data_IF_582010543324
#
_entry.id   IF_582010543324
#
_cell.length_a   1.000
_cell.length_b   1.000
_cell.length_c   1.000
_cell.angle_alpha   90.00
_cell.angle_beta   90.00
_cell.angle_gamma   90.00
#
_symmetry.space_group_name_H-M   'P 1'
#
loop_
_entity.id
_entity.type
_entity.pdbx_description
1 polymer ?
#
# COMPACT_ATOMS: atom_id res chain seq x y z
N UNK A 1 39.49 -9.73 -25.78
CA UNK A 1 39.48 -9.52 -23.93
C UNK A 1 38.12 -8.90 -23.66
N UNK A 2 37.44 -9.57 -22.45
CA UNK A 2 36.44 -9.22 -22.21
C UNK A 2 36.32 -8.73 -20.73
N UNK A 3 35.68 -7.70 -20.45
CA UNK A 3 35.77 -6.91 -18.88
C UNK A 3 34.01 -6.62 -18.86
N UNK A 4 33.38 -7.46 -18.44
CA UNK A 4 31.68 -7.43 -17.95
C UNK A 4 32.13 -6.91 -16.67
N UNK A 5 31.93 -5.68 -16.75
CA UNK A 5 31.60 -4.43 -15.68
C UNK A 5 30.44 -4.60 -14.53
N UNK A 6 30.28 -6.04 -13.85
CA UNK A 6 29.69 -6.35 -12.83
C UNK A 6 29.10 -4.90 -12.04
N UNK A 7 28.08 -4.43 -12.02
CA UNK A 7 27.75 -3.47 -11.27
C UNK A 7 26.93 -3.94 -10.57
N UNK A 8 27.70 -4.27 -8.82
CA UNK A 8 27.16 -4.56 -7.40
C UNK A 8 25.85 -3.67 -7.44
N UNK A 9 24.46 -3.88 -7.31
CA UNK A 9 23.32 -3.40 -6.84
C UNK A 9 23.72 -3.23 -5.37
N UNK A 10 24.59 -2.41 -4.53
CA UNK A 10 24.33 -2.75 -3.00
C UNK A 10 22.96 -2.46 -2.61
N UNK A 11 21.75 -3.38 -2.32
CA UNK A 11 20.89 -3.27 -1.73
C UNK A 11 21.60 -2.80 -0.17
N UNK A 12 21.49 -1.49 0.19
CA UNK A 12 21.94 -0.66 0.97
C UNK A 12 20.32 -0.30 2.32
N UNK A 13 19.85 -0.87 3.15
CA UNK A 13 18.86 -0.80 3.90
C UNK A 13 18.33 0.82 4.18
N UNK A 14 17.53 1.64 4.18
CA UNK A 14 17.48 2.64 5.01
C UNK A 14 16.06 1.99 6.09
N UNK A 15 16.31 2.36 7.44
CA UNK A 15 16.02 2.24 8.67
C UNK A 15 15.87 3.31 9.45
N UNK A 16 14.68 3.55 9.01
CA UNK A 16 13.71 4.67 10.19
C UNK A 16 14.25 5.64 10.43
N UNK A 17 13.51 6.95 10.43
CA UNK A 17 13.22 7.89 10.90
C UNK A 17 11.23 8.64 11.30
N UNK A 18 10.81 7.88 11.88
CA UNK A 18 9.83 8.57 12.37
C UNK A 18 9.52 10.07 12.98
N UNK A 19 8.83 11.17 12.25
CA UNK A 19 8.49 12.25 13.15
C UNK A 19 7.29 12.91 12.45
N UNK A 20 5.86 13.50 13.41
CA UNK A 20 5.27 14.32 12.99
C UNK A 20 4.09 14.25 11.82
N UNK A 21 2.72 13.68 12.57
CA UNK A 21 1.42 14.75 12.65
C UNK A 21 1.23 15.34 10.63
N UNK A 22 0.64 14.88 10.38
CA UNK A 22 0.12 15.60 9.18
C UNK A 22 -1.35 14.89 9.26
N UNK A 23 -2.50 14.85 9.97
CA UNK A 23 -3.69 14.43 9.83
C UNK A 23 -4.32 15.24 8.33
N UNK A 24 -4.03 14.59 7.03
CA UNK A 24 -4.44 14.89 6.05
C UNK A 24 -6.04 14.40 5.46
N UNK A 25 -6.87 14.68 6.19
CA UNK A 25 -8.28 14.22 5.42
C UNK A 25 -8.36 14.85 4.02
N UNK A 26 -7.73 13.72 3.36
CA UNK A 26 -8.27 13.98 1.91
C UNK A 26 -9.74 13.00 1.84
N UNK A 27 -10.76 13.97 1.70
CA UNK A 27 -12.01 13.08 1.35
C UNK A 27 -12.24 13.26 -0.32
N UNK A 28 -12.18 12.25 -0.93
CA UNK A 28 -13.47 12.43 -2.04
C UNK A 28 -12.34 11.25 -3.10
N UNK A 29 -12.75 9.75 -3.18
CA UNK A 29 -13.62 8.62 -3.88
C UNK A 29 -14.53 8.18 -3.62
N UNK A 30 -15.53 8.40 -4.57
CA UNK A 30 -17.30 7.32 -4.76
C UNK A 30 -16.48 5.67 -4.99
N UNK A 31 -16.77 5.73 -3.58
CA UNK A 31 -16.82 3.44 -3.33
C UNK A 31 -18.18 3.16 -3.40
N UNK A 32 -18.76 2.88 -4.28
CA UNK A 32 -19.91 2.10 -4.13
C UNK A 32 -20.06 1.60 -2.63
N UNK A 33 -21.32 1.65 -2.04
CA UNK A 33 -21.86 0.75 -0.89
C UNK A 33 -21.86 -0.53 -1.31
N UNK A 34 -20.91 -1.32 -0.87
CA UNK A 34 -20.85 -2.69 -0.62
C UNK A 34 -21.72 -3.41 0.37
N UNK A 35 -22.82 -4.18 -0.14
CA UNK A 35 -23.82 -4.20 0.90
C UNK A 35 -23.42 -5.04 2.09
N UNK A 36 -22.96 -4.76 2.90
CA UNK A 36 -22.37 -5.47 4.63
C UNK A 36 -23.70 -5.75 5.12
N UNK A 37 -23.70 -7.75 4.77
CA UNK A 37 -24.31 -8.35 6.19
C UNK A 37 -23.69 -7.58 7.38
N UNK A 38 -24.28 -7.41 8.27
CA UNK A 38 -23.90 -6.60 9.26
C UNK A 38 -22.60 -8.03 10.13
N UNK A 39 -21.30 -8.46 9.69
CA UNK A 39 -20.52 -9.06 10.41
C UNK A 39 -20.18 -8.39 11.37
N UNK A 40 -20.10 -9.22 12.34
CA UNK A 40 -19.15 -8.35 13.81
C UNK A 40 -17.61 -8.22 13.36
N UNK A 41 -17.40 -6.95 14.55
CA UNK A 41 -16.10 -6.23 14.11
C UNK A 41 -14.94 -6.94 14.05
N UNK A 42 -14.67 -8.28 14.82
CA UNK A 42 -13.72 -8.94 14.80
C UNK A 42 -13.19 -9.84 13.12
N UNK A 43 -15.08 -10.19 12.86
CA UNK A 43 -15.10 -11.05 11.68
C UNK A 43 -14.49 -10.28 10.48
N UNK A 44 -15.35 -8.66 10.25
CA UNK A 44 -14.80 -7.45 9.26
C UNK A 44 -13.12 -7.65 9.55
N UNK A 45 -12.22 -6.99 10.38
CA UNK A 45 -11.05 -7.05 10.51
C UNK A 45 -9.89 -8.54 10.10
N UNK A 46 -10.51 -9.43 10.36
CA UNK A 46 -10.44 -10.68 9.66
C UNK A 46 -10.67 -10.72 7.87
N UNK A 47 -11.74 -10.63 7.60
CA UNK A 47 -11.74 -10.33 6.32
C UNK A 47 -10.84 -9.19 5.35
N UNK A 48 -10.75 -8.00 6.05
CA UNK A 48 -9.63 -7.24 5.75
C UNK A 48 -8.72 -7.64 5.74
N UNK A 49 -7.89 -8.26 6.67
CA UNK A 49 -6.66 -8.75 6.61
C UNK A 49 -6.63 -10.01 5.74
N UNK A 50 -7.39 -10.85 5.14
CA UNK A 50 -7.20 -11.85 4.25
C UNK A 50 -7.02 -10.90 2.91
N UNK A 51 -7.95 -10.06 2.50
CA UNK A 51 -8.04 -9.16 1.60
C UNK A 51 -6.39 -8.53 1.32
N UNK A 52 -5.54 -7.99 2.28
CA UNK A 52 -4.83 -7.29 2.40
C UNK A 52 -3.39 -8.44 1.67
N UNK A 53 -3.69 -9.63 2.23
CA UNK A 53 -2.41 -10.79 1.72
C UNK A 53 -2.85 -11.11 0.48
N UNK A 54 -3.87 -11.13 -0.01
CA UNK A 54 -4.28 -11.36 -1.49
C UNK A 54 -3.62 -10.20 -2.24
N UNK A 55 -3.86 -9.22 -1.81
CA UNK A 55 -3.10 -7.69 -2.83
C UNK A 55 -1.72 -8.18 -2.76
N UNK A 56 -0.81 -8.11 -1.57
CA UNK A 56 0.36 -8.39 -1.00
C UNK A 56 1.09 -9.54 -2.06
N UNK A 57 0.45 -10.02 -2.43
CA UNK A 57 0.59 -11.57 -3.43
C UNK A 57 0.77 -11.08 -4.49
N UNK A 58 -0.68 -10.44 -4.93
CA UNK A 58 -0.31 -10.03 -6.02
C UNK A 58 0.87 -9.17 -6.50
N UNK A 59 1.42 -7.82 -5.71
CA UNK A 59 2.43 -6.83 -5.66
C UNK A 59 3.64 -7.76 -5.81
N UNK A 60 4.14 -8.60 -5.13
CA UNK A 60 5.17 -9.74 -5.23
C UNK A 60 5.20 -10.37 -6.21
N UNK A 61 3.90 -10.15 -7.16
CA UNK A 61 4.28 -10.91 -8.50
C UNK A 61 4.82 -10.19 -9.55
N UNK A 62 4.66 -8.73 -9.80
CA UNK A 62 5.03 -7.35 -10.08
C UNK A 62 6.43 -7.53 -9.86
N UNK A 63 6.77 -7.48 -8.43
CA UNK A 63 8.09 -7.35 -8.47
C UNK A 63 9.24 -8.28 -8.86
N UNK A 64 8.92 -9.59 -8.94
CA UNK A 64 9.20 -10.47 -9.31
C UNK A 64 9.56 -10.82 -11.10
N UNK A 65 8.51 -9.74 -11.37
CA UNK A 65 8.86 -10.10 -13.01
C UNK A 65 9.84 -9.01 -13.18
N UNK A 66 10.16 -8.40 -12.78
CA UNK A 66 11.35 -6.64 -12.96
C UNK A 66 10.88 -6.52 -14.19
N UNK A 67 9.44 -5.57 -13.67
CA UNK A 67 8.84 -4.43 -15.00
C UNK A 67 9.62 -3.29 -14.48
N UNK A 68 10.48 -2.92 -15.79
CA UNK A 68 11.16 -1.32 -15.79
C UNK A 68 9.49 -0.05 -15.89
N UNK A 69 9.52 0.50 -15.04
CA UNK A 69 8.33 1.54 -14.97
C UNK A 69 8.99 2.63 -15.53
N UNK A 70 8.17 4.13 -15.90
CA UNK A 70 8.50 5.18 -16.22
C UNK A 70 9.09 6.21 -14.62
N UNK A 71 9.17 7.08 -15.05
CA UNK A 71 9.63 7.84 -13.28
C UNK A 71 8.51 8.61 -13.15
N UNK A 72 7.45 8.85 -13.53
CA UNK A 72 6.17 9.24 -13.14
C UNK A 72 5.32 7.95 -12.49
N UNK A 73 5.33 7.02 -13.24
CA UNK A 73 4.83 5.70 -12.85
C UNK A 73 5.49 5.56 -11.09
N UNK A 74 6.96 5.74 -11.46
CA UNK A 74 7.88 5.05 -10.25
C UNK A 74 7.67 6.35 -8.54
N UNK A 75 7.13 7.52 -9.17
CA UNK A 75 7.15 8.23 -8.27
C UNK A 75 5.72 7.75 -7.37
N UNK A 76 4.56 7.73 -8.52
CA UNK A 76 3.31 7.10 -7.75
C UNK A 76 3.09 5.82 -7.42
N UNK A 77 4.28 4.87 -7.52
CA UNK A 77 4.13 4.19 -6.72
C UNK A 77 4.45 4.02 -5.15
N UNK A 78 5.70 5.13 -5.20
CA UNK A 78 6.59 5.31 -4.31
C UNK A 78 5.62 6.01 -2.95
N UNK A 79 5.12 6.98 -3.62
CA UNK A 79 4.26 7.57 -2.83
C UNK A 79 2.90 6.67 -1.84
N UNK A 80 2.72 5.69 -3.02
CA UNK A 80 1.55 4.81 -2.23
C UNK A 80 2.33 3.69 -0.94
N UNK A 81 3.78 3.46 -1.45
CA UNK A 81 3.96 2.36 -0.73
C UNK A 81 4.60 3.16 0.48
N UNK A 82 4.82 4.87 0.39
CA UNK A 82 4.81 5.94 1.97
C UNK A 82 3.85 5.51 2.63
N UNK A 83 2.81 5.95 1.98
CA UNK A 83 1.19 6.18 2.57
C UNK A 83 0.66 4.53 2.99
N UNK A 84 1.24 3.59 2.95
CA UNK A 84 0.97 2.17 3.37
C UNK A 84 1.51 2.14 4.94
N UNK A 85 2.74 2.50 4.06
CA UNK A 85 3.56 2.13 5.47
C UNK A 85 3.50 2.72 6.86
N UNK A 86 2.59 4.60 6.80
CA UNK A 86 2.11 5.06 7.41
C UNK A 86 0.82 4.37 8.20
N UNK A 87 0.28 3.90 7.35
CA UNK A 87 -1.17 2.56 7.70
C UNK A 87 -0.74 2.07 8.29
N UNK A 88 0.24 1.07 8.01
CA UNK A 88 1.00 0.05 8.68
C UNK A 88 1.49 0.46 10.08
N UNK A 89 2.20 1.30 10.14
CA UNK A 89 2.45 1.52 11.65
C UNK A 89 1.54 2.24 12.49
N UNK A 90 0.47 2.71 11.99
CA UNK A 90 -0.86 2.73 12.75
C UNK A 90 -2.06 1.80 13.20
N UNK A 91 -1.83 1.06 12.38
CA UNK A 91 -2.83 -0.64 13.05
C UNK A 91 -1.74 -1.31 13.99
N UNK A 92 -0.39 -1.46 14.13
CA UNK A 92 0.53 -1.64 15.33
C UNK A 92 0.43 -1.36 16.33
N UNK A 93 0.31 0.57 15.96
CA UNK A 93 0.21 1.10 17.00
C UNK A 93 -1.46 1.00 17.91
N UNK A 94 -2.22 1.00 17.29
CA UNK A 94 -3.89 0.84 17.22
C UNK A 94 -4.17 -0.58 18.43
N UNK A 95 -3.49 -1.75 17.34
CA UNK A 95 -3.25 -2.77 18.21
C UNK A 95 -2.57 -3.00 19.49
N UNK A 96 -1.22 -2.20 19.68
CA UNK A 96 -0.70 -2.28 20.85
C UNK A 96 -1.16 -1.61 22.17
N UNK A 97 -2.76 -0.32 21.64
CA UNK A 97 -3.17 0.27 22.52
C UNK A 97 -4.13 -0.28 23.15
N UNK A 98 -4.81 -1.09 22.46
CA UNK A 98 -5.98 -2.59 23.09
C UNK A 98 -6.94 -0.96 21.98
N UNK A 99 -7.08 -0.18 21.11
CA UNK A 99 -7.85 0.07 20.23
C UNK A 99 -9.18 -0.43 20.14
N UNK A 100 -10.64 0.62 19.63
CA UNK A 100 -11.33 -0.15 19.52
C UNK A 100 -11.16 -0.71 18.08
N UNK A 101 -12.37 -1.86 18.39
CA UNK A 101 -12.12 -2.43 17.01
C UNK A 101 -12.87 -1.66 15.50
N UNK A 102 -13.65 -0.79 15.94
CA UNK A 102 -13.91 0.12 14.18
C UNK A 102 -12.88 0.89 14.03
N UNK A 103 -12.01 1.45 15.27
CA UNK A 103 -11.25 2.22 14.93
C UNK A 103 -9.70 1.51 14.16
N UNK A 104 -9.61 0.31 14.21
CA UNK A 104 -9.05 -0.78 13.83
C UNK A 104 -9.18 -1.00 12.44
N UNK A 105 -10.13 -1.60 12.21
CA UNK A 105 -11.09 -2.03 11.15
C UNK A 105 -10.57 -0.89 10.19
N UNK A 106 -10.73 0.40 10.71
CA UNK A 106 -10.95 1.70 9.61
C UNK A 106 -9.58 1.46 8.95
N UNK A 107 -8.70 1.66 9.71
CA UNK A 107 -6.93 1.61 9.18
C UNK A 107 -6.71 0.26 8.49
N UNK A 108 -7.54 -0.61 8.57
CA UNK A 108 -7.74 -2.29 7.71
C UNK A 108 -8.17 -1.99 6.33
N UNK A 109 -9.65 -1.17 6.38
CA UNK A 109 -9.76 -0.33 5.18
C UNK A 109 -8.97 0.25 4.52
N UNK A 110 -8.32 1.24 5.29
CA UNK A 110 -7.73 2.16 4.52
C UNK A 110 -6.15 1.56 3.94
N UNK A 111 -5.43 0.68 4.35
CA UNK A 111 -4.40 -0.78 4.27
C UNK A 111 -4.77 -1.00 2.53
N UNK A 112 -6.28 -1.66 2.42
CA UNK A 112 -6.96 -2.44 1.07
C UNK A 112 -7.26 -1.65 0.17
N UNK A 113 -7.66 -0.24 0.90
CA UNK A 113 -7.66 1.08 -0.08
C UNK A 113 -6.54 1.89 -1.40
N UNK A 114 -5.75 1.64 -0.54
CA UNK A 114 -4.36 1.80 -0.80
C UNK A 114 -3.48 0.67 -1.46
N UNK A 115 -3.73 -0.10 -0.96
CA UNK A 115 -2.98 -1.72 -1.93
C UNK A 115 -3.51 -2.03 -3.30
N UNK A 116 -5.06 -1.80 -3.20
CA UNK A 116 -5.82 -1.60 -4.64
C UNK A 116 -5.48 -0.77 -5.37
N UNK A 117 -4.75 0.20 -5.40
CA UNK A 117 -4.96 1.58 -5.84
C UNK A 117 -3.33 1.08 -6.07
N UNK A 118 -2.33 0.69 -5.52
CA UNK A 118 -1.06 0.44 -5.71
C UNK A 118 -0.97 -0.70 -7.01
N UNK A 119 -1.63 -1.76 -6.77
CA UNK A 119 -2.08 -2.91 -8.06
C UNK A 119 -2.43 -2.20 -8.80
N UNK A 120 -3.29 -1.12 -9.24
CA UNK A 120 -4.30 -1.07 -10.07
C UNK A 120 -3.31 -0.36 -11.02
N UNK A 121 -1.95 1.00 -10.25
CA UNK A 121 -0.59 1.78 -10.62
C UNK A 121 0.36 0.21 -11.19
N UNK A 122 0.53 -0.56 -11.02
CA UNK A 122 1.14 -1.96 -11.77
C UNK A 122 0.85 -1.90 -13.03
N UNK A 123 -0.73 -1.79 -13.13
CA UNK A 123 -1.26 -2.94 -14.62
C UNK A 123 -1.64 -1.43 -15.13
N UNK A 124 -1.92 0.00 -14.76
CA UNK A 124 -2.33 0.86 -15.83
C UNK A 124 -0.99 2.04 -15.49
N UNK A 125 -0.13 1.31 -16.82
CA UNK A 125 1.01 2.68 -16.65
C UNK A 125 0.42 3.88 -16.98
N UNK A 126 0.76 5.05 -16.50
CA UNK A 126 -0.04 6.22 -16.13
C UNK A 126 0.50 6.98 -18.12
N UNK A 127 -0.45 7.07 -18.70
CA UNK A 127 -0.21 7.60 -20.30
C UNK A 127 -0.28 9.00 -19.90
N UNK A 128 0.67 9.45 -20.38
CA UNK A 128 0.71 10.97 -20.87
C UNK A 128 0.05 11.12 -22.27
N UNK A 129 -1.31 11.49 -22.08
CA UNK A 129 -1.86 12.04 -23.22
C UNK A 129 -0.81 13.32 -22.91
N UNK A 130 0.15 14.25 -23.55
CA UNK A 130 0.56 15.11 -23.88
C UNK A 130 -0.20 16.36 -25.16
N UNK A 131 -1.20 17.33 -24.49
CA UNK A 131 -1.51 18.18 -25.63
C UNK A 131 -0.52 19.69 -25.62
#
# INVERSE_FOLDING_TARGET
MSARRRRRWSYTSWAGLAAAAGLVLFVGVNTPPRPAVAASAPEEIASLVEESQQLERVLHSYNRQGRVVNGVTAAAIAELEDRIAVVDVGIDRAQLQAAPHEAVADLWRRRVTLMDRLVNTHVQPVTYVGY
#
